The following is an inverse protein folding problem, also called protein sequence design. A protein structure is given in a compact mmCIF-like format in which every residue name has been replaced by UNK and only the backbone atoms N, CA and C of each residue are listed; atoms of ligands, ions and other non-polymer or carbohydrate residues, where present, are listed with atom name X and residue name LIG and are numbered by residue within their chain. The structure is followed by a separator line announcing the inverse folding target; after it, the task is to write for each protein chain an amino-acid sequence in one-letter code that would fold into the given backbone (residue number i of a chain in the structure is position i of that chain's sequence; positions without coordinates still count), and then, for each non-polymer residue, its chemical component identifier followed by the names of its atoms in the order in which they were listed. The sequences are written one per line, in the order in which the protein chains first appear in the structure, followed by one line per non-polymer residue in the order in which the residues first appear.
data_IF_037286180176
#
_entry.id   IF_037286180176
#
_cell.length_a   1.000
_cell.length_b   1.000
_cell.length_c   1.000
_cell.angle_alpha   90.00
_cell.angle_beta   90.00
_cell.angle_gamma   90.00
#
_symmetry.space_group_name_H-M   'P 1'
#
loop_
_entity.id
_entity.type
_entity.pdbx_description
1 polymer ?
#
# COMPACT_ATOMS: atom_id res chain seq x y z
N UNK A 1 -20.26 -8.40 -14.76
CA UNK A 1 -21.04 -7.89 -13.12
C UNK A 1 -19.35 -7.19 -12.86
N UNK A 2 -20.38 -6.32 -12.28
CA UNK A 2 -18.79 -5.54 -11.49
C UNK A 2 -18.46 -5.84 -10.41
N UNK A 3 -17.21 -5.34 -9.88
CA UNK A 3 -16.55 -5.60 -8.22
C UNK A 3 -17.46 -4.75 -7.38
N UNK A 4 -18.01 -3.50 -7.95
CA UNK A 4 -18.79 -3.69 -6.65
C UNK A 4 -20.34 -4.04 -6.66
N UNK A 5 -20.52 -4.48 -7.87
CA UNK A 5 -21.80 -5.38 -7.56
C UNK A 5 -21.96 -6.53 -6.64
N UNK A 6 -20.39 -7.21 -6.83
CA UNK A 6 -19.72 -8.67 -6.15
C UNK A 6 -19.35 -8.13 -4.93
N UNK A 7 -19.19 -7.08 -4.54
CA UNK A 7 -19.04 -6.42 -3.11
C UNK A 7 -20.45 -6.24 -2.47
N UNK A 8 -21.50 -5.87 -3.20
CA UNK A 8 -22.94 -5.20 -2.09
C UNK A 8 -23.60 -6.56 -1.93
N UNK A 9 -23.33 -7.52 -3.10
CA UNK A 9 -23.99 -9.00 -2.75
C UNK A 9 -23.55 -10.08 -2.07
N UNK A 10 -22.25 -10.22 -1.81
CA UNK A 10 -21.64 -11.33 -0.81
C UNK A 10 -20.87 -10.69 0.89
N UNK A 11 -21.17 -9.42 0.75
CA UNK A 11 -20.96 -8.99 2.35
C UNK A 11 -19.59 -9.19 2.86
N UNK A 12 -18.30 -9.58 2.02
CA UNK A 12 -17.37 -10.70 2.28
C UNK A 12 -16.61 -9.84 3.45
N UNK A 13 -16.79 -8.62 3.86
CA UNK A 13 -16.16 -8.22 5.43
C UNK A 13 -17.28 -7.90 6.20
N UNK A 14 -18.70 -8.49 6.15
CA UNK A 14 -20.20 -8.01 6.66
C UNK A 14 -19.82 -6.36 7.35
N UNK A 15 -19.63 -5.69 6.49
CA UNK A 15 -20.17 -4.46 6.72
C UNK A 15 -21.66 -4.30 6.82
N UNK A 16 -22.50 -4.43 6.54
CA UNK A 16 -23.95 -4.27 6.72
C UNK A 16 -24.19 -3.31 5.94
N UNK A 17 -24.28 -4.02 4.15
CA UNK A 17 -24.53 -2.91 3.36
C UNK A 17 -25.73 -3.55 2.83
N UNK A 18 -26.37 -4.54 2.89
CA UNK A 18 -28.07 -5.42 3.35
C UNK A 18 -29.17 -4.45 4.17
N UNK A 19 -28.44 -3.99 5.50
CA UNK A 19 -29.22 -2.88 6.04
C UNK A 19 -29.78 -1.23 5.59
N UNK A 20 -29.18 -1.44 4.58
CA UNK A 20 -29.34 0.64 4.27
C UNK A 20 -29.46 0.67 2.30
N UNK A 21 -29.34 -1.27 1.97
CA UNK A 21 -29.92 -1.18 0.76
C UNK A 21 -31.29 -1.51 0.69
N UNK A 22 -32.31 -1.20 -0.49
CA UNK A 22 -32.40 0.10 -1.35
C UNK A 22 -32.39 1.30 -0.73
N UNK A 23 -32.37 1.36 0.40
CA UNK A 23 -33.46 2.93 0.68
C UNK A 23 -32.56 4.02 1.19
N UNK A 24 -31.05 3.82 1.28
CA UNK A 24 -30.19 4.58 1.79
C UNK A 24 -28.52 4.37 1.28
N UNK A 25 -28.56 4.27 -0.19
CA UNK A 25 -27.41 3.58 -1.09
C UNK A 25 -26.03 4.72 -0.78
N UNK A 26 -26.52 5.88 -0.14
CA UNK A 26 -25.15 6.94 0.22
C UNK A 26 -24.56 6.51 1.44
N UNK A 27 -25.23 5.93 2.04
CA UNK A 27 -24.77 5.27 3.70
C UNK A 27 -24.04 4.18 3.01
N UNK A 28 -24.12 3.34 2.00
CA UNK A 28 -23.16 2.44 1.75
C UNK A 28 -21.83 3.26 1.14
N UNK A 29 -21.81 3.51 0.31
CA UNK A 29 -20.70 5.02 -0.30
C UNK A 29 -20.39 4.84 0.57
N UNK A 30 -20.73 5.81 1.59
CA UNK A 30 -19.65 6.45 3.03
C UNK A 30 -19.01 5.14 3.34
N UNK A 31 -19.70 4.11 4.03
CA UNK A 31 -18.95 2.97 4.38
C UNK A 31 -17.77 2.19 3.77
N UNK A 32 -18.06 2.38 2.38
CA UNK A 32 -16.98 2.00 1.36
C UNK A 32 -16.10 2.64 1.15
N UNK A 33 -16.51 3.59 1.22
CA UNK A 33 -15.40 4.91 1.50
C UNK A 33 -14.16 5.51 2.88
N UNK A 34 -15.12 4.63 3.73
CA UNK A 34 -14.27 5.12 5.18
C UNK A 34 -13.17 3.90 5.47
N UNK A 35 -12.29 4.74 5.91
CA UNK A 35 -10.81 4.24 5.70
C UNK A 35 -10.91 3.50 6.98
N UNK A 36 -11.08 2.23 7.48
CA UNK A 36 -11.16 1.66 8.52
C UNK A 36 -10.18 0.55 8.42
N UNK A 37 -10.37 -0.28 7.43
CA UNK A 37 -9.34 -1.03 7.01
C UNK A 37 -7.85 -1.12 7.18
N UNK A 38 -7.38 -2.34 8.18
CA UNK A 38 -5.82 -2.10 8.41
C UNK A 38 -4.74 -2.49 7.41
N UNK A 39 -4.39 -1.69 6.70
CA UNK A 39 -3.37 -2.39 5.71
C UNK A 39 -2.25 -1.65 5.84
N UNK A 40 -1.31 -2.34 4.90
CA UNK A 40 0.14 -1.93 4.65
C UNK A 40 0.00 -0.53 3.22
N UNK A 41 0.41 0.56 3.66
CA UNK A 41 -0.02 1.67 3.32
C UNK A 41 1.91 2.39 2.35
N UNK A 42 1.17 3.58 1.55
CA UNK A 42 2.29 3.90 1.16
C UNK A 42 3.07 5.18 2.35
N UNK A 43 4.41 4.89 2.48
CA UNK A 43 4.88 5.76 3.26
C UNK A 43 6.25 6.83 2.26
N UNK A 44 6.22 7.91 2.75
CA UNK A 44 7.16 8.87 2.12
C UNK A 44 8.48 8.47 2.48
N UNK A 45 9.37 8.90 0.88
CA UNK A 45 10.66 7.99 0.46
C UNK A 45 10.94 8.54 1.74
N UNK A 46 11.00 9.77 2.49
CA UNK A 46 12.11 10.14 3.83
C UNK A 46 11.31 9.51 4.92
N UNK A 47 10.78 8.89 5.00
CA UNK A 47 10.20 8.06 6.16
C UNK A 47 11.13 6.78 5.88
N UNK A 48 11.20 5.79 4.72
CA UNK A 48 11.58 5.05 4.20
C UNK A 48 13.06 5.23 4.56
N UNK A 49 13.88 6.33 4.20
CA UNK A 49 15.07 6.56 4.40
C UNK A 49 15.67 6.86 6.04
N UNK A 50 14.75 7.30 6.95
CA UNK A 50 14.58 7.12 8.28
C UNK A 50 14.54 5.86 8.73
N UNK A 51 13.81 5.23 8.42
CA UNK A 51 14.05 3.65 9.12
C UNK A 51 15.66 3.06 8.14
N UNK A 52 15.74 3.16 6.86
CA UNK A 52 16.66 2.41 6.37
C UNK A 52 17.97 3.13 7.14
N UNK A 53 18.13 4.34 8.00
CA UNK A 53 19.22 4.55 8.34
C UNK A 53 18.68 4.31 10.02
N UNK A 54 17.89 4.44 10.29
CA UNK A 54 18.22 3.63 12.09
C UNK A 54 18.59 2.07 11.98
N UNK A 55 17.99 1.26 11.28
CA UNK A 55 18.08 -0.06 11.06
C UNK A 55 19.59 -0.30 10.57
N UNK A 56 20.36 0.96 9.97
CA UNK A 56 21.83 0.58 9.34
C UNK A 56 21.52 0.10 8.16
N UNK A 57 20.63 -0.59 7.51
CA UNK A 57 20.38 -0.90 6.22
C UNK A 57 20.57 -0.27 5.26
N UNK A 58 20.79 1.28 5.60
CA UNK A 58 20.98 2.17 4.41
C UNK A 58 22.63 2.02 4.29
N UNK A 59 23.38 2.07 5.30
CA UNK A 59 25.19 1.81 4.78
C UNK A 59 25.52 0.84 4.16
N UNK A 60 24.69 -0.70 4.13
CA UNK A 60 24.81 -1.89 3.32
C UNK A 60 24.42 -1.52 2.01
N UNK A 61 22.93 -1.40 2.21
CA UNK A 61 22.54 -1.21 0.44
C UNK A 61 23.65 0.04 -0.24
N UNK A 62 24.11 1.30 0.29
CA UNK A 62 24.79 2.31 0.15
C UNK A 62 25.77 1.97 -0.52
N UNK A 63 26.75 0.84 -0.09
CA UNK A 63 27.43 0.81 -0.25
C UNK A 63 28.03 -0.81 -1.05
N UNK A 64 26.75 -1.49 -1.35
CA UNK A 64 26.61 -1.94 -2.80
C UNK A 64 26.62 -1.57 -3.57
N UNK A 65 26.04 -0.70 -3.46
CA UNK A 65 25.13 0.30 -4.82
C UNK A 65 26.74 1.13 -5.60
N UNK A 66 27.93 1.88 -4.39
CA UNK A 66 28.98 2.06 -5.17
C UNK A 66 29.85 0.67 -5.49
N UNK A 67 29.84 -0.65 -5.19
CA UNK A 67 29.98 -1.37 -5.84
C UNK A 67 29.62 -2.19 -6.87
N UNK A 68 28.63 -1.25 -7.57
CA UNK A 68 27.53 -1.98 -8.61
C UNK A 68 26.91 -3.35 -8.21
N UNK A 69 26.29 -3.42 -7.34
CA UNK A 69 25.39 -4.24 -7.20
C UNK A 69 24.04 -4.04 -7.70
N UNK A 70 23.62 -4.77 -8.72
CA UNK A 70 22.60 -4.34 -9.63
C UNK A 70 20.99 -4.04 -8.78
N UNK A 71 20.97 -4.89 -7.86
CA UNK A 71 19.74 -4.84 -6.35
C UNK A 71 19.92 -3.52 -6.38
N UNK A 72 21.03 -2.93 -5.55
CA UNK A 72 21.20 -1.59 -5.11
C UNK A 72 20.74 -0.69 -6.16
N UNK A 73 21.54 -0.97 -7.14
CA UNK A 73 21.12 0.16 -7.64
C UNK A 73 19.80 0.51 -8.26
N UNK A 74 19.64 -0.75 -8.40
CA UNK A 74 17.75 -0.37 -8.63
C UNK A 74 17.13 -0.16 -7.88
N UNK A 75 17.09 -0.30 -6.17
CA UNK A 75 16.28 -0.13 -5.00
C UNK A 75 16.80 1.55 -5.01
N UNK A 76 18.11 2.28 -5.24
CA UNK A 76 18.09 3.84 -4.75
C UNK A 76 17.73 4.54 -5.82
N UNK A 77 17.66 3.94 -7.28
CA UNK A 77 17.09 5.02 -8.53
C UNK A 77 15.87 4.95 -8.20
N UNK A 78 15.08 3.53 -8.23
CA UNK A 78 13.58 3.62 -8.14
C UNK A 78 13.27 4.36 -6.83
N UNK A 79 13.88 4.78 -5.35
CA UNK A 79 13.62 5.97 -4.60
C UNK A 79 13.76 7.47 -4.64
N UNK A 80 14.53 7.52 -5.26
CA UNK A 80 15.65 8.74 -5.76
C UNK A 80 14.27 9.10 -6.94
N UNK A 81 13.90 8.48 -7.87
CA UNK A 81 13.09 8.44 -8.91
C UNK A 81 11.64 8.93 -8.29
N UNK A 82 11.18 8.22 -7.33
CA UNK A 82 9.58 8.05 -6.50
C UNK A 82 10.06 10.14 -5.67
N UNK A 83 11.20 10.09 -5.45
CA UNK A 83 11.21 11.06 -4.60
C UNK A 83 11.19 12.42 -5.72
N UNK A 84 11.94 12.52 -6.95
CA UNK A 84 12.22 13.58 -7.73
C UNK A 84 11.26 13.71 -8.70
N UNK A 85 10.21 12.62 -9.11
CA UNK A 85 9.40 12.62 -10.18
C UNK A 85 8.14 12.11 -10.01
N UNK A 86 8.41 11.29 -8.92
CA UNK A 86 7.02 10.52 -8.46
C UNK A 86 6.43 10.79 -7.75
N UNK A 87 5.46 10.44 -6.92
CA UNK A 87 4.31 10.56 -6.12
C UNK A 87 5.16 11.48 -4.39
N UNK A 88 6.46 11.37 -4.64
CA UNK A 88 7.43 11.08 -2.91
C UNK A 88 6.96 10.12 -2.45
N UNK A 89 6.43 8.96 -2.83
CA UNK A 89 5.69 8.07 -1.23
C UNK A 89 6.19 6.54 -2.20
N UNK A 90 6.44 5.56 -1.33
CA UNK A 90 6.36 4.40 -1.59
C UNK A 90 5.15 3.07 -0.84
N UNK A 91 4.79 2.53 -1.88
CA UNK A 91 3.66 1.66 -1.16
C UNK A 91 4.79 0.27 -0.89
N UNK A 92 4.26 0.28 0.16
CA UNK A 92 5.08 -0.86 1.07
C UNK A 92 4.52 -2.35 0.87
N UNK A 93 3.07 -2.38 1.06
CA UNK A 93 2.13 -3.32 0.25
C UNK A 93 2.16 -3.64 -0.87
N UNK A 94 2.64 -2.92 -1.68
CA UNK A 94 2.48 -3.07 -3.42
C UNK A 94 3.51 -4.34 -3.66
N UNK A 95 3.13 -5.43 -4.50
CA UNK A 95 3.77 -6.78 -4.88
C UNK A 95 5.40 -6.59 -5.51
N UNK A 96 5.31 -5.37 -6.33
CA UNK A 96 6.45 -5.01 -6.61
C UNK A 96 7.93 -4.51 -5.65
N UNK A 97 7.19 -3.72 -4.35
CA UNK A 97 8.39 -3.03 -3.61
C UNK A 97 8.29 -4.41 -2.91
N UNK A 98 7.68 -5.42 -2.67
CA UNK A 98 7.80 -6.40 -1.79
C UNK A 98 8.79 -7.34 -2.41
N UNK A 99 8.68 -7.97 -3.69
CA UNK A 99 9.71 -8.21 -4.98
C UNK A 99 11.14 -7.67 -4.44
N UNK A 100 11.48 -6.33 -4.66
CA UNK A 100 12.76 -5.55 -4.58
C UNK A 100 12.54 -5.49 -2.64
N UNK A 101 12.30 -5.46 -1.60
CA UNK A 101 12.53 -5.91 -0.64
C UNK A 101 12.81 -7.29 -0.24
N UNK A 102 12.04 -8.20 -0.43
CA UNK A 102 12.90 -10.05 -0.85
C UNK A 102 14.29 -9.89 -1.71
N UNK A 103 14.62 -9.54 -2.38
CA UNK A 103 15.64 -9.24 -3.09
C UNK A 103 16.42 -8.27 -2.49
N UNK A 104 16.07 -7.67 -1.97
CA UNK A 104 18.11 -6.97 -0.48
C UNK A 104 17.64 -7.67 0.60
N UNK A 105 16.90 -8.63 1.16
CA UNK A 105 17.14 -9.66 2.13
C UNK A 105 18.05 -10.49 1.55
N UNK A 106 17.65 -11.22 0.69
CA UNK A 106 18.51 -12.21 -0.37
C UNK A 106 19.96 -11.70 -0.15
N UNK A 107 20.01 -10.87 -0.69
CA UNK A 107 21.54 -9.83 -1.12
C UNK A 107 21.85 -9.57 0.22
N UNK A 108 21.22 -10.24 1.41
CA UNK A 108 21.91 -9.89 3.02
C UNK A 108 22.37 -7.75 2.78
N UNK A 109 21.26 -7.05 1.95
CA UNK A 109 21.38 -5.58 2.31
C UNK A 109 19.96 -5.20 2.66
N UNK A 110 19.16 -5.44 2.98
CA UNK A 110 18.14 -5.28 3.93
C UNK A 110 17.95 -6.81 5.51
N UNK A 111 17.88 -6.35 6.24
CA UNK A 111 18.33 -7.20 7.64
C UNK A 111 16.48 -7.39 7.97
N UNK A 112 16.40 -8.85 8.67
CA UNK A 112 14.50 -8.55 8.68
C UNK A 112 14.37 -7.45 10.15
N UNK A 113 15.28 -7.31 10.93
CA UNK A 113 14.34 -5.95 11.72
C UNK A 113 14.13 -4.74 10.61
N UNK A 114 14.88 -4.51 9.58
CA UNK A 114 14.39 -3.36 8.61
C UNK A 114 13.19 -3.52 7.65
N UNK A 115 13.18 -4.87 7.39
CA UNK A 115 11.64 -5.15 7.10
C UNK A 115 10.91 -5.15 8.25
N UNK A 116 10.58 -5.51 8.93
CA UNK A 116 9.82 -5.65 10.20
C UNK A 116 9.39 -3.93 10.17
N UNK A 117 10.42 -2.93 10.67
CA UNK A 117 10.07 -1.32 10.89
C UNK A 117 9.61 -0.84 9.44
N UNK A 118 10.00 -1.59 8.36
CA UNK A 118 9.27 -0.72 7.17
C UNK A 118 7.38 -1.29 7.34
N UNK A 119 7.62 -2.36 7.48
CA UNK A 119 6.10 -2.52 7.23
C UNK A 119 5.39 -1.74 8.67
N UNK A 120 6.24 -1.66 9.67
CA UNK A 120 5.55 -0.98 10.88
C UNK A 120 5.26 0.21 10.50
N UNK A 121 6.29 0.97 9.96
CA UNK A 121 6.11 2.59 9.70
C UNK A 121 5.23 2.39 7.93
N UNK A 122 5.04 1.38 7.51
CA UNK A 122 3.56 1.43 6.56
C UNK A 122 2.43 1.33 7.30
N UNK A 123 2.10 0.50 8.36
CA UNK A 123 1.09 0.33 8.77
C UNK A 123 -0.30 1.65 8.84
N UNK A 124 -1.41 1.45 8.42
CA UNK A 124 -2.45 2.40 8.22
C UNK A 124 -3.58 2.00 8.09
N UNK A 125 -4.64 3.00 7.59
CA UNK A 125 -6.01 2.28 7.50
C UNK A 125 -6.65 3.02 5.61
N UNK A 126 -6.88 1.83 5.03
CA UNK A 126 -7.47 2.12 3.74
C UNK A 126 -8.99 2.17 3.73
N UNK A 127 -9.67 2.62 2.57
CA UNK A 127 -11.14 2.26 2.45
C UNK A 127 -11.40 0.87 1.82
N UNK A 128 -12.32 0.41 1.77
CA UNK A 128 -12.32 -0.85 1.25
C UNK A 128 -13.28 -1.05 -0.25
N UNK A 129 -12.57 0.52 -0.76
CA UNK A 129 -12.94 1.08 -1.97
C UNK A 129 -11.59 1.15 -3.18
N UNK A 130 -10.54 1.53 -1.95
CA UNK A 130 -9.24 1.33 -2.37
C UNK A 130 -9.12 -0.23 -1.74
N UNK A 131 -9.34 -0.73 -1.27
CA UNK A 131 -8.61 -2.26 -1.13
C UNK A 131 -9.52 -2.96 -2.50
N UNK A 132 -10.23 -2.68 -3.00
CA UNK A 132 -10.96 -3.35 -3.75
C UNK A 132 -10.72 -2.43 -5.52
N UNK A 133 -9.65 -1.74 -5.41
CA UNK A 133 -9.23 -0.53 -6.74
C UNK A 133 -10.36 -0.03 -7.45
N UNK A 134 -11.24 0.28 -7.08
CA UNK A 134 -12.58 0.14 -7.95
C UNK A 134 -12.65 2.60 -7.28
N UNK A 135 -11.24 2.55 -6.73
CA UNK A 135 -11.49 4.15 -6.41
C UNK A 135 -12.60 5.12 -5.02
N UNK A 136 -12.95 6.17 -5.65
CA UNK A 136 -14.26 6.33 -4.37
C UNK A 136 -15.39 6.39 -5.16
N UNK A 137 -16.19 5.49 -4.44
CA UNK A 137 -17.70 4.91 -4.83
C UNK A 137 -18.56 6.04 -4.44
N UNK A 138 -19.56 6.42 -5.56
CA UNK A 138 -20.50 7.31 -4.81
C UNK A 138 -22.00 6.56 -4.69
N UNK A 139 -22.66 7.61 -4.46
CA UNK A 139 -24.33 6.97 -3.97
C UNK A 139 -24.65 6.44 -5.42
N UNK A 140 -24.79 7.34 -6.60
CA UNK A 140 -25.09 6.58 -7.96
C UNK A 140 -24.76 5.56 -8.39
N UNK A 141 -23.34 4.91 -8.51
CA UNK A 141 -22.29 4.25 -8.78
C UNK A 141 -23.36 2.66 -7.97
N UNK A 142 -23.31 2.66 -6.66
CA UNK A 142 -24.14 1.58 -5.60
C UNK A 142 -25.59 1.44 -6.01
N UNK A 143 -26.36 2.87 -6.55
CA UNK A 143 -27.48 2.76 -6.89
C UNK A 143 -27.69 1.70 -8.53
N UNK A 144 -26.35 2.02 -9.14
CA UNK A 144 -26.63 1.49 -10.44
C UNK A 144 -26.36 0.08 -10.28
N UNK A 145 -25.14 -0.36 -9.41
CA UNK A 145 -24.83 -1.69 -8.90
C UNK A 145 -25.93 -2.92 -7.88
N UNK A 146 -27.35 -2.21 -7.91
CA UNK A 146 -28.02 -3.30 -7.82
C UNK A 146 -29.26 -3.91 -8.65
#
# INVERSE_FOLDING_TARGET
MSILTLELVNDPLQLGYSEHLPHAPGVVADILNSRTIAAVVSIPVSTMFDVLYETGCYAMIKQAQLAGDPIAVLAFEALKDAQSIGPGTVNIGKQTTVTILDQLQQANLLSQAGRDALIQAAQGVVSRAEQLGIGRVTEEQVREAL
#
